data_IF_225982794935
#
_entry.id   IF_225982794935
#
_cell.length_a   1.000
_cell.length_b   1.000
_cell.length_c   1.000
_cell.angle_alpha   90.00
_cell.angle_beta   90.00
_cell.angle_gamma   90.00
#
_symmetry.space_group_name_H-M   'P 1'
#
loop_
_entity.id
_entity.type
_entity.pdbx_description
1 polymer ?
#
# COMPACT_ATOMS: atom_id res chain seq x y z
N UNK A 1 49.21 -13.75 -42.21
CA UNK A 1 49.02 -14.56 -40.96
C UNK A 1 47.35 -14.70 -40.90
N UNK A 2 47.22 -16.02 -41.24
CA UNK A 2 45.71 -16.50 -41.23
C UNK A 2 45.33 -16.84 -39.79
N UNK A 3 44.75 -15.69 -38.82
CA UNK A 3 44.19 -16.09 -37.64
C UNK A 3 43.14 -17.30 -37.62
N UNK A 4 43.56 -18.48 -37.22
CA UNK A 4 42.07 -19.37 -37.19
C UNK A 4 41.26 -19.02 -35.96
N UNK A 5 40.36 -18.50 -36.02
CA UNK A 5 39.08 -18.40 -35.29
C UNK A 5 38.59 -19.27 -34.61
N UNK A 6 38.87 -19.95 -33.47
CA UNK A 6 38.40 -21.28 -33.03
C UNK A 6 36.69 -20.91 -32.66
N UNK A 7 36.07 -21.78 -33.29
CA UNK A 7 34.54 -21.53 -33.08
C UNK A 7 34.69 -22.57 -31.62
N UNK A 8 33.42 -21.85 -31.52
CA UNK A 8 32.76 -22.59 -29.59
C UNK A 8 32.38 -23.78 -30.54
N UNK A 9 32.65 -24.95 -29.11
CA UNK A 9 31.22 -25.91 -29.34
C UNK A 9 30.26 -25.82 -28.78
N UNK A 10 29.28 -26.72 -30.06
CA UNK A 10 27.88 -27.05 -29.45
C UNK A 10 27.67 -27.48 -27.92
N UNK A 11 28.52 -28.09 -27.64
CA UNK A 11 28.70 -29.19 -26.49
C UNK A 11 29.12 -28.41 -25.53
N UNK A 12 29.89 -27.66 -25.29
CA UNK A 12 30.22 -26.55 -24.41
C UNK A 12 29.05 -25.09 -24.19
N UNK A 13 28.22 -25.09 -25.33
CA UNK A 13 26.69 -24.49 -25.05
C UNK A 13 25.81 -25.31 -24.73
N UNK A 14 25.91 -26.66 -25.02
CA UNK A 14 25.07 -27.24 -24.07
C UNK A 14 24.83 -27.70 -22.58
N UNK A 15 26.24 -27.86 -21.66
CA UNK A 15 26.85 -27.78 -20.80
C UNK A 15 26.35 -26.61 -19.82
N UNK A 16 26.78 -25.45 -20.46
CA UNK A 16 26.35 -24.08 -20.26
C UNK A 16 25.05 -23.71 -20.00
N UNK A 17 23.48 -24.23 -20.83
CA UNK A 17 22.49 -24.24 -20.41
C UNK A 17 22.47 -25.31 -19.33
N UNK A 18 22.73 -26.42 -19.15
CA UNK A 18 21.89 -27.47 -18.61
C UNK A 18 22.55 -26.90 -16.80
N UNK A 19 24.06 -26.26 -16.71
CA UNK A 19 24.18 -25.32 -15.54
C UNK A 19 23.22 -24.12 -15.11
N UNK A 20 22.87 -23.65 -16.13
CA UNK A 20 22.00 -22.13 -15.66
C UNK A 20 20.51 -23.29 -15.46
N UNK A 21 19.98 -23.90 -16.07
CA UNK A 21 18.75 -24.74 -15.82
C UNK A 21 18.84 -25.03 -14.82
N UNK A 22 20.02 -25.99 -14.01
CA UNK A 22 19.82 -26.34 -12.51
C UNK A 22 19.88 -24.97 -11.61
N UNK A 23 20.91 -24.10 -11.85
CA UNK A 23 20.52 -22.71 -10.70
C UNK A 23 19.44 -21.98 -10.49
N UNK A 24 18.83 -21.78 -12.28
CA UNK A 24 17.25 -20.65 -12.42
C UNK A 24 16.10 -21.79 -11.03
N UNK A 25 16.58 -23.20 -11.20
CA UNK A 25 15.11 -24.27 -11.07
C UNK A 25 14.91 -23.68 -9.09
N UNK A 26 16.10 -23.68 -8.85
CA UNK A 26 16.37 -23.44 -7.43
C UNK A 26 16.08 -21.78 -6.63
N UNK A 27 16.59 -21.01 -7.52
CA UNK A 27 16.74 -19.92 -7.29
C UNK A 27 15.21 -19.12 -7.44
N UNK A 28 14.47 -19.68 -8.64
CA UNK A 28 13.19 -18.76 -9.33
C UNK A 28 12.12 -18.70 -8.08
N UNK A 29 11.81 -19.65 -7.53
CA UNK A 29 10.61 -20.38 -6.24
C UNK A 29 11.11 -19.22 -4.80
N UNK A 30 12.68 -19.36 -4.62
CA UNK A 30 13.14 -18.54 -3.76
C UNK A 30 12.97 -17.19 -3.80
N UNK A 31 13.17 -16.60 -5.05
CA UNK A 31 13.13 -15.06 -5.39
C UNK A 31 11.81 -14.99 -5.28
N UNK A 32 10.80 -15.27 -5.87
CA UNK A 32 9.17 -15.28 -6.31
C UNK A 32 8.92 -14.82 -4.40
N UNK A 33 8.99 -15.74 -3.34
CA UNK A 33 8.81 -15.33 -2.45
C UNK A 33 9.38 -14.17 -1.44
N UNK A 34 10.45 -13.94 -1.94
CA UNK A 34 11.37 -12.66 -1.37
C UNK A 34 10.18 -11.50 -1.57
N UNK A 35 10.19 -11.64 -3.42
CA UNK A 35 9.69 -10.20 -3.88
C UNK A 35 8.10 -10.20 -3.28
N UNK A 36 7.59 -11.23 -3.32
CA UNK A 36 6.16 -11.07 -2.56
C UNK A 36 6.00 -10.60 -0.97
N UNK A 37 7.21 -11.04 -0.46
CA UNK A 37 7.66 -10.40 1.32
C UNK A 37 7.87 -9.01 0.93
N UNK A 38 8.53 -8.43 0.51
CA UNK A 38 9.08 -7.20 -0.02
C UNK A 38 7.87 -6.43 -0.42
N UNK A 39 7.20 -6.81 -1.26
CA UNK A 39 5.86 -5.68 -1.46
C UNK A 39 4.97 -5.82 -0.85
N UNK A 40 4.93 -7.04 0.04
CA UNK A 40 3.53 -6.81 0.97
C UNK A 40 4.41 -5.60 2.35
N UNK A 41 5.33 -6.33 2.80
CA UNK A 41 6.27 -5.07 3.63
C UNK A 41 5.96 -3.66 3.29
N UNK A 42 6.68 -3.25 1.73
CA UNK A 42 5.99 -2.24 1.61
C UNK A 42 5.03 -1.48 1.34
N UNK A 43 3.80 -2.31 1.18
CA UNK A 43 2.60 -1.60 1.80
C UNK A 43 1.81 -1.22 2.65
N UNK A 44 2.61 -2.11 3.79
CA UNK A 44 2.21 -1.87 5.18
C UNK A 44 2.99 -0.57 5.52
N UNK A 45 4.52 -0.51 5.18
CA UNK A 45 4.58 0.79 5.22
C UNK A 45 4.72 2.22 4.41
N UNK A 46 3.91 1.87 3.35
CA UNK A 46 3.00 3.06 2.64
C UNK A 46 1.80 3.41 3.75
N UNK A 47 1.19 2.31 3.96
CA UNK A 47 -0.09 2.38 4.86
C UNK A 47 0.27 3.34 6.61
N UNK A 48 1.13 2.99 6.96
CA UNK A 48 1.95 3.70 8.26
C UNK A 48 2.30 5.04 8.04
N UNK A 49 3.20 5.21 6.72
CA UNK A 49 3.54 6.60 5.99
C UNK A 49 1.71 7.60 6.31
N UNK A 50 0.94 6.32 5.38
CA UNK A 50 -0.46 7.67 5.11
C UNK A 50 -0.94 8.06 6.29
N UNK A 51 -1.41 7.32 7.71
CA UNK A 51 -2.24 7.27 8.86
C UNK A 51 -1.14 8.69 9.33
N UNK A 52 0.26 8.68 9.31
CA UNK A 52 0.95 9.60 10.24
C UNK A 52 0.61 11.21 9.33
N UNK A 53 0.57 10.98 8.30
CA UNK A 53 0.43 11.91 7.21
C UNK A 53 -1.36 12.72 7.44
N UNK A 54 -2.04 12.02 7.52
CA UNK A 54 -3.43 11.88 7.77
C UNK A 54 -3.48 12.52 9.24
N UNK A 55 -2.87 11.95 10.45
CA UNK A 55 -3.05 12.64 11.47
C UNK A 55 -2.51 13.89 11.86
N UNK A 56 -1.23 14.36 10.84
CA UNK A 56 -0.56 15.59 10.80
C UNK A 56 -1.70 16.73 9.97
N UNK A 57 -2.59 16.36 8.78
CA UNK A 57 -3.46 17.00 8.23
C UNK A 57 -4.53 17.33 9.26
N UNK A 58 -4.84 16.05 10.12
CA UNK A 58 -6.14 16.87 10.78
C UNK A 58 -5.72 17.51 11.96
N UNK A 59 -4.85 17.59 12.73
CA UNK A 59 -4.44 19.14 13.50
C UNK A 59 -4.38 20.34 12.72
N UNK A 60 -3.87 20.48 11.54
CA UNK A 60 -4.19 21.39 10.78
C UNK A 60 -6.13 21.72 10.72
N UNK A 61 -7.00 21.16 10.57
CA UNK A 61 -7.92 20.88 10.61
C UNK A 61 -8.73 21.66 11.71
N UNK A 62 -8.36 20.82 12.51
CA UNK A 62 -8.61 21.04 14.21
C UNK A 62 -8.69 22.51 14.31
N UNK A 63 -7.58 23.05 13.99
CA UNK A 63 -7.03 24.94 14.15
C UNK A 63 -8.09 25.53 13.53
N UNK A 64 -8.81 25.02 12.20
CA UNK A 64 -9.36 25.94 11.32
C UNK A 64 -11.15 24.94 11.80
N UNK A 65 -11.30 24.56 13.09
CA UNK A 65 -12.49 24.32 14.04
C UNK A 65 -13.32 23.89 12.76
N UNK A 66 -12.82 22.63 12.02
CA UNK A 66 -13.96 22.04 11.40
C UNK A 66 -14.22 20.68 11.78
N UNK A 67 -14.13 20.39 12.74
CA UNK A 67 -14.97 19.18 13.77
C UNK A 67 -14.05 17.84 13.50
N UNK A 68 -12.84 18.45 12.96
CA UNK A 68 -11.67 17.22 13.01
C UNK A 68 -12.53 16.11 14.13
N UNK A 69 -12.56 16.55 15.39
CA UNK A 69 -13.80 15.75 16.75
C UNK A 69 -14.38 14.14 16.54
N UNK A 70 -15.27 14.63 15.27
CA UNK A 70 -16.41 14.20 14.88
C UNK A 70 -16.03 12.88 13.23
N UNK A 71 -14.85 13.14 12.79
CA UNK A 71 -14.23 12.68 11.86
C UNK A 71 -14.30 10.72 12.17
N UNK A 72 -15.44 9.86 10.98
CA UNK A 72 -15.35 8.78 11.56
C UNK A 72 -14.80 7.89 10.90
N UNK A 73 -14.84 8.56 9.02
CA UNK A 73 -14.03 7.67 8.17
C UNK A 73 -13.49 8.74 6.86
N UNK A 74 -12.35 8.66 5.89
CA UNK A 74 -11.50 9.17 5.71
C UNK A 74 -11.38 8.28 4.41
N UNK A 75 -12.10 8.50 3.01
CA UNK A 75 -11.70 8.05 1.93
C UNK A 75 -11.38 8.75 0.84
N UNK A 76 -10.13 8.20 0.09
CA UNK A 76 -9.63 8.70 -1.44
C UNK A 76 -10.11 7.44 -2.20
N UNK A 77 -10.53 7.84 -3.47
CA UNK A 77 -10.50 7.19 -4.89
C UNK A 77 -9.66 7.11 -5.51
N UNK A 78 -8.85 7.86 -5.54
CA UNK A 78 -7.17 8.41 -6.07
C UNK A 78 -7.80 9.34 -6.81
N UNK A 79 -8.77 10.20 -6.63
CA UNK A 79 -8.36 11.73 -7.43
C UNK A 79 -8.90 12.98 -6.39
N UNK A 80 -10.07 12.25 -5.35
CA UNK A 80 -11.14 13.47 -4.32
C UNK A 80 -11.40 12.24 -3.08
N UNK A 81 -11.01 12.93 -1.80
CA UNK A 81 -10.91 12.72 -0.22
C UNK A 81 -12.55 12.91 0.49
N UNK A 82 -13.03 11.91 0.47
CA UNK A 82 -14.58 11.89 0.93
C UNK A 82 -14.48 11.99 2.70
N UNK A 83 -15.06 12.88 3.57
CA UNK A 83 -15.05 12.69 4.83
C UNK A 83 -16.83 12.16 5.24
N UNK A 84 -16.50 11.29 6.50
CA UNK A 84 -17.60 10.51 6.79
C UNK A 84 -17.60 10.88 8.77
N UNK A 85 -18.62 11.84 8.75
CA UNK A 85 -18.90 11.84 9.94
C UNK A 85 -19.14 11.06 10.97
N UNK A 86 -19.51 11.05 12.01
CA UNK A 86 -20.17 10.19 13.09
C UNK A 86 -20.99 10.62 13.35
N UNK A 87 -21.73 11.48 13.30
CA UNK A 87 -23.01 12.40 14.02
C UNK A 87 -23.92 12.04 12.62
N UNK A 88 -23.88 12.72 11.25
CA UNK A 88 -24.51 12.10 10.46
C UNK A 88 -23.69 10.82 9.35
N UNK A 89 -23.58 9.99 9.99
CA UNK A 89 -23.15 8.56 9.32
C UNK A 89 -24.00 8.13 7.98
N UNK A 90 -23.83 8.79 6.89
CA UNK A 90 -24.33 8.80 5.92
C UNK A 90 -23.64 9.34 4.35
N UNK A 91 -23.66 10.73 5.06
CA UNK A 91 -23.53 11.98 4.32
C UNK A 91 -21.78 12.47 4.48
N UNK A 92 -21.27 12.44 3.25
CA UNK A 92 -19.95 12.33 2.20
C UNK A 92 -19.75 13.85 2.34
N UNK A 93 -18.50 14.54 2.78
CA UNK A 93 -18.60 15.99 2.52
C UNK A 93 -17.28 15.46 1.64
N UNK A 94 -16.78 16.22 0.34
CA UNK A 94 -16.06 16.62 -0.46
C UNK A 94 -15.13 17.46 0.28
N UNK A 95 -14.18 17.33 0.25
CA UNK A 95 -12.60 17.65 1.20
C UNK A 95 -11.67 17.80 0.46
N UNK A 96 -11.24 18.63 -0.86
CA UNK A 96 -10.72 18.85 -1.75
C UNK A 96 -9.48 19.46 -1.04
N UNK A 97 -9.04 20.34 -0.09
CA UNK A 97 -8.65 21.44 0.92
C UNK A 97 -7.67 20.17 1.85
N UNK A 98 -8.30 19.34 2.31
CA UNK A 98 -8.13 18.03 3.22
C UNK A 98 -7.00 17.05 2.08
N UNK A 99 -7.29 17.08 1.22
CA UNK A 99 -6.70 15.87 0.08
C UNK A 99 -5.15 16.80 -0.17
N UNK A 100 -5.13 18.32 -0.27
CA UNK A 100 -4.35 18.76 -1.16
C UNK A 100 -3.42 18.95 0.50
N UNK A 101 -4.02 18.95 1.83
CA UNK A 101 -2.95 19.01 2.75
C UNK A 101 -2.47 17.26 3.36
N UNK A 102 -2.99 16.64 2.62
CA UNK A 102 -2.69 14.98 3.23
C UNK A 102 -1.59 14.71 1.80
N UNK A 103 -1.84 15.11 0.37
CA UNK A 103 -0.96 15.34 -0.25
C UNK A 103 0.30 15.83 -0.01
N UNK A 104 0.71 17.01 0.86
CA UNK A 104 1.67 17.86 1.07
C UNK A 104 2.97 17.17 1.86
N UNK A 105 1.72 15.72 2.53
CA UNK A 105 2.68 15.27 3.43
C UNK A 105 3.35 13.50 3.09
N UNK A 106 2.24 13.36 1.86
CA UNK A 106 2.14 12.46 0.82
C UNK A 106 2.50 12.48 -1.10
N UNK A 107 3.45 12.85 -0.95
CA UNK A 107 3.03 12.95 -2.87
C UNK A 107 2.70 11.67 -3.54
N UNK A 108 2.96 10.70 -2.94
CA UNK A 108 2.72 9.37 -3.38
C UNK A 108 1.08 8.94 -3.15
N UNK A 109 0.28 10.05 -2.35
CA UNK A 109 -0.99 9.05 -2.24
C UNK A 109 -1.81 10.10 -3.37
N UNK A 110 -1.41 10.64 -3.94
CA UNK A 110 -2.21 11.34 -5.27
C UNK A 110 -3.09 10.38 -6.12
N UNK A 111 -2.73 9.19 -6.70
CA UNK A 111 -2.75 8.81 -7.21
C UNK A 111 -3.32 7.15 -6.63
N UNK A 112 -3.40 6.73 -5.68
CA UNK A 112 -3.62 5.83 -5.01
C UNK A 112 -5.11 5.53 -3.93
N UNK A 113 -6.19 4.71 -4.37
CA UNK A 113 -7.13 4.23 -3.50
C UNK A 113 -6.34 4.11 -1.82
N UNK A 114 -7.13 4.57 -0.72
CA UNK A 114 -6.81 4.40 0.34
C UNK A 114 -8.23 4.91 1.12
N UNK A 115 -8.30 4.70 2.56
CA UNK A 115 -8.76 4.84 3.41
C UNK A 115 -8.70 4.87 5.00
N UNK A 116 -9.16 5.89 5.36
CA UNK A 116 -8.42 5.90 7.35
C UNK A 116 -9.75 6.00 8.65
N UNK A 117 -9.44 5.42 8.93
CA UNK A 117 -11.13 5.64 9.99
C UNK A 117 -10.00 6.34 11.49
N UNK A 118 -11.23 6.99 12.24
CA UNK A 118 -10.93 7.98 12.77
C UNK A 118 -11.72 7.99 13.83
N UNK A 119 -11.25 8.11 15.52
CA UNK A 119 -12.06 8.58 16.55
C UNK A 119 -11.52 9.39 17.18
N UNK A 120 -12.59 10.91 17.69
CA UNK A 120 -11.80 11.69 18.89
C UNK A 120 -10.72 12.39 18.42
N UNK A 121 -10.44 12.52 17.22
CA UNK A 121 -10.09 13.54 16.61
C UNK A 121 -8.59 12.85 15.85
N UNK A 122 -8.15 11.75 16.01
CA UNK A 122 -7.68 10.71 15.57
C UNK A 122 -7.67 9.72 14.71
N UNK A 123 -6.86 9.10 13.80
CA UNK A 123 -7.03 7.93 12.86
C UNK A 123 -6.37 6.92 13.91
N UNK A 124 -6.82 5.79 14.04
CA UNK A 124 -6.58 4.28 14.12
C UNK A 124 -5.94 3.38 13.68
N UNK A 125 -6.37 3.47 12.19
CA UNK A 125 -6.26 2.68 11.22
C UNK A 125 -6.11 3.59 10.04
N UNK A 126 -5.14 2.42 8.66
CA UNK A 126 -5.32 3.10 8.04
C UNK A 126 -5.06 2.07 6.54
N UNK A 127 -5.79 2.04 5.28
CA UNK A 127 -5.42 1.24 4.32
C UNK A 127 -5.38 1.84 3.28
N UNK A 128 -4.25 1.33 2.36
CA UNK A 128 -3.89 1.79 1.28
C UNK A 128 -3.78 1.27 -0.19
N UNK A 129 -4.67 1.08 -0.95
CA UNK A 129 -3.96 0.22 -2.04
C UNK A 129 -2.77 1.06 -2.95
N UNK A 130 -1.86 -0.04 -3.12
CA UNK A 130 -0.10 -0.05 -3.63
C UNK A 130 -0.46 -0.30 -5.51
N UNK A 131 -1.12 -1.00 -5.54
CA UNK A 131 -1.44 -1.83 -6.95
C UNK A 131 -2.59 -2.69 -6.86
N UNK A 132 -3.50 -2.99 -7.57
CA UNK A 132 -4.20 -4.49 -8.08
C UNK A 132 -4.51 -5.41 -7.29
N UNK A 133 -2.97 -5.76 -6.78
CA UNK A 133 -2.82 -7.30 -5.93
C UNK A 133 -2.16 -6.69 -4.85
N UNK A 134 -1.85 -5.40 -3.63
CA UNK A 134 -1.27 -5.27 -2.92
C UNK A 134 -1.68 -4.27 -2.32
N UNK A 135 -2.71 -4.47 -0.89
CA UNK A 135 -3.01 -3.14 -0.01
C UNK A 135 -2.28 -3.47 1.12
N UNK A 136 -1.74 -2.26 1.95
CA UNK A 136 -0.85 -2.04 2.75
C UNK A 136 -2.02 -1.77 3.84
N UNK A 137 -2.15 -2.44 5.19
CA UNK A 137 -2.78 -1.85 6.29
C UNK A 137 -1.67 -0.94 7.49
N UNK A 138 -2.30 -0.15 8.52
CA UNK A 138 -2.06 0.33 9.44
C UNK A 138 -3.15 0.18 10.73
N UNK A 139 -2.62 -0.50 11.68
CA UNK A 139 -1.40 -1.23 12.09
C UNK A 139 -0.98 -2.30 11.61
N UNK A 140 -0.31 -2.61 11.53
CA UNK A 140 0.33 -3.87 10.19
C UNK A 140 0.18 -5.06 10.48
N UNK A 141 -0.26 -6.32 9.67
CA UNK A 141 0.03 -7.49 10.24
C UNK A 141 -1.74 -7.87 10.08
N UNK A 142 -2.75 -6.98 9.28
CA UNK A 142 -3.76 -7.69 8.71
C UNK A 142 -3.44 -8.12 7.52
N UNK A 143 -2.93 -7.49 6.51
CA UNK A 143 -2.21 -7.62 5.36
C UNK A 143 -0.74 -8.87 5.93
N UNK A 144 -0.71 -9.72 5.44
CA UNK A 144 0.68 -10.88 5.30
C UNK A 144 0.82 -11.18 3.86
N UNK A 145 1.88 -12.27 3.51
CA UNK A 145 2.21 -12.86 3.20
C UNK A 145 1.14 -13.78 2.43
N UNK A 146 0.79 -14.46 3.46
CA UNK A 146 -0.74 -15.46 3.30
C UNK A 146 -2.13 -15.18 3.23
N UNK A 147 -2.31 -13.41 3.78
CA UNK A 147 -3.38 -13.14 3.69
C UNK A 147 -3.28 -12.14 2.33
N UNK A 148 -2.55 -11.48 1.78
CA UNK A 148 -2.84 -10.23 0.64
C UNK A 148 -3.70 -10.29 -0.39
N UNK A 149 -3.62 -11.84 -1.04
CA UNK A 149 -4.49 -11.42 -2.26
C UNK A 149 -6.21 -11.95 -1.60
N UNK A 150 -6.40 -11.64 -0.18
CA UNK A 150 -8.12 -11.66 -0.16
C UNK A 150 -8.58 -9.77 -0.56
N UNK A 151 -7.41 -8.99 -0.16
CA UNK A 151 -7.12 -7.83 -0.17
C UNK A 151 -7.19 -7.21 -1.47
N UNK A 152 -6.86 -7.52 -2.78
CA UNK A 152 -6.10 -7.10 -3.71
C UNK A 152 -6.92 -6.28 -4.22
N UNK A 153 -6.73 -5.09 -4.57
CA UNK A 153 -8.05 -4.37 -5.01
C UNK A 153 -9.06 -3.32 -4.26
N UNK A 154 -9.26 -3.50 -2.85
CA UNK A 154 -9.89 -3.72 -1.71
C UNK A 154 -9.71 -3.14 -0.65
N UNK A 155 -9.14 -1.82 -0.51
CA UNK A 155 -8.71 -1.24 0.86
C UNK A 155 -9.92 -0.92 1.50
N UNK A 156 -11.28 -1.12 1.13
CA UNK A 156 -12.20 -1.00 2.24
C UNK A 156 -12.40 -2.46 3.13
N UNK A 157 -12.36 -3.64 2.61
CA UNK A 157 -12.10 -4.67 3.42
C UNK A 157 -10.81 -4.84 3.86
N UNK A 158 -9.86 -4.06 3.61
CA UNK A 158 -8.79 -4.10 4.36
C UNK A 158 -9.00 -3.15 5.67
N UNK A 159 -9.00 -2.41 5.67
CA UNK A 159 -9.69 -0.97 6.48
C UNK A 159 -10.39 -1.65 7.51
N UNK A 160 -11.62 -2.13 7.07
CA UNK A 160 -12.36 -2.70 7.91
C UNK A 160 -11.73 -3.43 9.26
N UNK A 161 -10.96 -4.65 8.51
CA UNK A 161 -10.23 -5.19 9.26
C UNK A 161 -9.39 -4.81 10.53
N UNK A 162 -8.79 -3.85 9.45
CA UNK A 162 -7.24 -2.70 10.16
C UNK A 162 -7.90 -2.13 11.81
N UNK A 163 -9.60 -1.30 11.33
CA UNK A 163 -9.86 -0.98 12.83
C UNK A 163 -10.63 -1.89 14.04
N UNK A 164 -10.84 -3.20 13.34
CA UNK A 164 -11.39 -4.14 14.56
C UNK A 164 -10.01 -4.52 14.74
N UNK A 165 -8.60 -4.77 14.40
CA UNK A 165 -7.25 -4.49 15.04
C UNK A 165 -7.17 -3.62 16.09
N UNK A 166 -6.77 -2.50 15.64
CA UNK A 166 -6.83 -1.19 16.29
C UNK A 166 -7.81 -0.49 17.27
N UNK A 167 -9.05 -1.27 17.75
CA UNK A 167 -10.23 -1.54 18.84
C UNK A 167 -9.49 -2.36 19.77
#
# INVERSE_FOLDING_TARGET
MKTTKKGFTLIELIVVIAIIGVLAAILVPSMLGYVKKSKVSSANSAANSLLKAINTALVEVDEENQGAANIKELACDGKAVTITYADNAGEKTDATDFKTKVDNYMEKAQKKEWGAACRGGVCIAAAIEVDKTYTGTSPAGVVTVDSYEKYSGDYSKALTEAVKKAS
#
